data_IF_667510263105
#
_entry.id   IF_667510263105
#
_cell.length_a   1.000
_cell.length_b   1.000
_cell.length_c   1.000
_cell.angle_alpha   90.00
_cell.angle_beta   90.00
_cell.angle_gamma   90.00
#
_symmetry.space_group_name_H-M   'P 1'
#
loop_
_entity.id
_entity.type
_entity.pdbx_description
1 polymer ?
#
# COMPACT_ATOMS: atom_id res chain seq x y z
N UNK A 1 -22.60 26.54 -25.18
CA UNK A 1 -22.92 25.50 -24.33
C UNK A 1 -21.12 25.50 -23.54
N UNK A 2 -21.42 25.31 -22.32
CA UNK A 2 -20.21 25.11 -21.94
C UNK A 2 -19.82 24.05 -21.09
N UNK A 3 -19.38 22.95 -21.43
CA UNK A 3 -18.96 21.99 -21.11
C UNK A 3 -17.55 22.23 -20.42
N UNK A 4 -18.20 22.68 -18.91
CA UNK A 4 -17.24 22.20 -18.05
C UNK A 4 -16.62 20.74 -17.49
N UNK A 5 -15.16 20.83 -17.88
CA UNK A 5 -14.81 19.63 -17.89
C UNK A 5 -14.56 19.58 -16.28
N UNK A 6 -15.46 18.77 -15.21
CA UNK A 6 -15.16 19.03 -14.04
C UNK A 6 -14.09 17.52 -13.42
N UNK A 7 -12.89 18.04 -14.42
CA UNK A 7 -11.54 17.25 -13.39
C UNK A 7 -11.28 17.25 -11.89
N UNK A 8 -12.27 18.09 -10.90
CA UNK A 8 -11.56 18.28 -9.64
C UNK A 8 -11.88 16.75 -9.14
N UNK A 9 -10.27 16.14 -8.72
CA UNK A 9 -9.87 15.78 -7.84
C UNK A 9 -10.16 14.47 -8.14
N UNK A 10 -10.09 13.45 -8.96
CA UNK A 10 -9.94 12.10 -9.20
C UNK A 10 -8.73 11.59 -8.91
N UNK A 11 -8.73 10.64 -7.89
CA UNK A 11 -7.47 9.63 -7.99
C UNK A 11 -7.24 8.63 -9.20
N UNK A 12 -6.05 8.89 -9.48
CA UNK A 12 -6.00 7.45 -10.36
C UNK A 12 -4.89 6.60 -10.10
N UNK A 13 -5.20 5.58 -9.91
CA UNK A 13 -4.04 4.12 -9.75
C UNK A 13 -3.55 3.74 -10.71
N UNK A 14 -2.46 3.55 -10.48
CA UNK A 14 -1.34 2.99 -11.71
C UNK A 14 -0.35 2.11 -11.20
N UNK A 15 -0.54 0.49 -11.71
CA UNK A 15 0.55 -0.06 -11.34
C UNK A 15 2.27 0.27 -11.53
N UNK A 16 2.79 0.05 -10.93
CA UNK A 16 4.45 0.41 -11.51
C UNK A 16 4.77 -0.26 -12.64
N UNK A 17 5.41 0.89 -13.43
CA UNK A 17 5.99 0.20 -14.91
C UNK A 17 7.55 0.62 -14.58
N UNK A 18 8.40 -0.77 -15.42
CA UNK A 18 9.89 -0.33 -15.33
C UNK A 18 10.17 0.82 -15.35
N UNK A 19 9.73 1.72 -16.26
CA UNK A 19 10.24 3.27 -17.08
C UNK A 19 10.31 4.01 -16.38
N UNK A 20 9.18 3.67 -14.57
CA UNK A 20 8.78 5.41 -13.78
C UNK A 20 9.92 5.07 -12.68
N UNK A 21 11.22 4.60 -12.78
CA UNK A 21 12.46 4.58 -11.49
C UNK A 21 12.26 6.22 -10.67
N UNK A 22 11.93 6.99 -11.88
CA UNK A 22 12.36 8.19 -10.91
C UNK A 22 10.71 8.74 -9.82
N UNK A 23 9.69 8.61 -10.68
CA UNK A 23 8.56 8.44 -9.75
C UNK A 23 8.85 7.67 -8.33
N UNK A 24 9.08 6.57 -8.76
CA UNK A 24 9.09 5.06 -7.43
C UNK A 24 10.25 5.65 -6.53
N UNK A 25 11.15 5.98 -7.15
CA UNK A 25 12.80 6.97 -5.94
C UNK A 25 12.12 8.10 -5.45
N UNK A 26 10.97 9.19 -5.69
CA UNK A 26 10.56 10.57 -5.54
C UNK A 26 9.79 10.20 -4.37
N UNK A 27 8.67 9.34 -4.84
CA UNK A 27 7.75 8.94 -3.26
C UNK A 27 8.30 8.34 -2.48
N UNK A 28 9.21 7.32 -2.75
CA UNK A 28 9.78 6.43 -1.84
C UNK A 28 10.40 7.30 -0.53
N UNK A 29 11.78 7.85 -1.23
CA UNK A 29 12.08 9.30 -0.61
C UNK A 29 11.38 10.26 0.27
N UNK A 30 10.45 10.85 -0.14
CA UNK A 30 9.23 11.45 0.09
C UNK A 30 8.71 10.67 1.48
N UNK A 31 8.49 9.68 1.43
CA UNK A 31 7.87 8.82 2.18
C UNK A 31 9.06 8.52 3.23
N UNK A 32 9.72 8.16 3.30
CA UNK A 32 10.42 7.77 4.25
C UNK A 32 11.40 9.03 5.15
N UNK A 33 11.35 10.10 4.41
CA UNK A 33 11.46 11.51 4.96
C UNK A 33 10.39 11.98 5.80
N UNK A 34 8.78 12.17 5.29
CA UNK A 34 7.77 12.46 5.81
C UNK A 34 7.64 11.65 7.65
N UNK A 35 7.51 10.18 7.29
CA UNK A 35 7.39 9.41 8.05
C UNK A 35 8.05 8.05 8.53
N UNK A 36 9.76 8.30 9.13
CA UNK A 36 10.75 7.63 9.45
C UNK A 36 9.95 6.67 10.01
N UNK A 37 9.16 6.81 11.18
CA UNK A 37 8.49 5.99 12.25
C UNK A 37 7.73 5.10 11.60
N UNK A 38 7.13 4.84 10.65
CA UNK A 38 6.20 4.07 10.12
C UNK A 38 7.04 2.91 8.57
N UNK A 39 8.04 2.84 8.69
CA UNK A 39 8.97 1.96 7.81
C UNK A 39 9.89 1.32 8.47
N UNK A 40 10.34 -0.01 8.10
CA UNK A 40 10.75 -0.86 8.81
C UNK A 40 12.64 -0.07 7.91
N UNK A 41 12.63 -0.31 6.32
CA UNK A 41 13.59 0.70 6.14
C UNK A 41 13.86 2.26 6.61
N UNK A 42 15.26 2.68 6.79
CA UNK A 42 15.37 4.12 6.68
C UNK A 42 15.61 5.08 5.68
N UNK A 43 15.85 6.33 5.84
CA UNK A 43 15.85 6.98 4.85
C UNK A 43 17.80 6.53 4.09
N UNK A 44 18.58 7.06 5.44
CA UNK A 44 19.60 6.79 5.15
C UNK A 44 20.49 5.90 4.61
N UNK A 45 19.56 4.73 4.68
CA UNK A 45 19.44 3.08 3.88
C UNK A 45 19.19 3.12 2.12
N UNK A 46 18.49 4.11 1.91
CA UNK A 46 18.43 4.45 0.05
C UNK A 46 19.00 5.39 -0.37
N UNK A 47 19.22 6.38 0.62
CA UNK A 47 20.01 7.95 0.05
C UNK A 47 21.05 7.42 -0.96
N UNK A 48 21.65 6.72 -1.02
CA UNK A 48 23.13 6.41 -1.39
C UNK A 48 23.10 5.77 -2.62
N UNK A 49 21.52 5.24 -2.86
CA UNK A 49 21.41 4.43 -3.86
C UNK A 49 21.42 5.15 -5.19
N UNK A 50 22.20 4.53 -5.91
CA UNK A 50 22.90 5.36 -7.58
C UNK A 50 21.68 4.85 -8.21
N UNK A 51 21.50 6.07 -9.14
CA UNK A 51 20.16 6.02 -10.33
C UNK A 51 20.18 4.42 -10.97
N UNK A 52 20.81 3.82 -11.23
CA UNK A 52 21.10 2.04 -11.80
C UNK A 52 20.49 1.86 -10.64
N UNK A 53 20.36 1.53 -9.47
CA UNK A 53 20.19 0.84 -8.76
C UNK A 53 18.59 0.94 -8.32
N UNK A 54 18.35 2.39 -8.69
CA UNK A 54 16.48 2.54 -8.31
C UNK A 54 15.90 2.02 -9.71
N UNK A 55 16.36 1.92 -10.52
CA UNK A 55 16.33 1.42 -12.27
C UNK A 55 16.35 -0.40 -11.93
N UNK A 56 17.21 -0.67 -11.29
CA UNK A 56 17.42 -2.07 -11.30
C UNK A 56 16.06 -2.57 -10.26
N UNK A 57 16.13 -2.04 -9.04
CA UNK A 57 14.26 -2.01 -8.01
C UNK A 57 13.62 -2.03 -8.74
N UNK A 58 13.08 -1.06 -9.52
CA UNK A 58 11.87 -0.81 -10.21
C UNK A 58 12.04 -1.77 -11.48
N UNK A 59 12.47 -2.07 -11.95
CA UNK A 59 12.51 -3.54 -13.17
C UNK A 59 11.63 -4.74 -11.98
N UNK A 60 12.73 -4.78 -11.20
CA UNK A 60 12.47 -6.05 -10.27
C UNK A 60 10.71 -6.35 -9.87
N UNK A 61 10.59 -4.82 -9.34
CA UNK A 61 9.23 -4.89 -8.77
C UNK A 61 8.13 -4.79 -9.39
N UNK A 62 8.48 -4.40 -10.61
CA UNK A 62 7.28 -3.95 -11.88
C UNK A 62 7.45 -5.74 -12.16
N UNK A 63 7.96 -6.82 -12.22
CA UNK A 63 7.85 -7.71 -12.78
C UNK A 63 7.64 -8.88 -11.58
N UNK A 64 7.49 -8.75 -10.47
CA UNK A 64 7.56 -9.62 -9.76
C UNK A 64 5.63 -10.25 -9.81
N UNK A 65 5.82 -11.69 -10.09
CA UNK A 65 4.62 -12.02 -10.55
C UNK A 65 3.54 -12.39 -9.04
N UNK A 66 3.92 -12.31 -7.96
CA UNK A 66 3.02 -12.26 -6.45
C UNK A 66 3.46 -11.39 -5.74
N UNK A 67 3.41 -9.79 -6.45
CA UNK A 67 3.10 -8.99 -5.90
C UNK A 67 3.05 -7.68 -7.27
N UNK A 68 2.76 -6.00 -6.34
CA UNK A 68 2.22 -5.45 -6.92
C UNK A 68 2.95 -4.06 -6.09
N UNK A 69 3.42 -3.32 -7.41
CA UNK A 69 3.73 -1.69 -6.61
C UNK A 69 3.02 -0.55 -7.29
N UNK A 70 2.10 0.34 -7.21
CA UNK A 70 1.23 0.64 -7.41
C UNK A 70 1.19 2.02 -7.04
N UNK A 71 1.16 3.26 -7.85
CA UNK A 71 0.61 5.14 -7.16
C UNK A 71 -0.60 5.40 -7.72
N UNK A 72 -0.77 6.66 -6.92
CA UNK A 72 -1.41 7.51 -7.11
C UNK A 72 -1.60 8.56 -7.58
N UNK A 73 -2.25 9.20 -8.75
CA UNK A 73 -2.00 10.16 -9.26
C UNK A 73 -3.26 11.20 -8.59
N UNK A 74 -3.10 12.22 -9.12
CA UNK A 74 -3.88 13.62 -8.47
C UNK A 74 -3.52 14.33 -9.53
N UNK A 75 -4.54 15.02 -10.53
CA UNK A 75 -4.01 16.13 -11.64
C UNK A 75 -2.69 16.00 -12.77
N UNK A 76 -2.47 14.33 -12.69
CA UNK A 76 -1.49 14.15 -13.37
C UNK A 76 0.16 13.72 -12.45
N UNK A 77 0.01 14.34 -10.99
CA UNK A 77 0.74 14.40 -10.01
C UNK A 77 0.85 12.87 -9.26
N UNK A 78 2.18 12.31 -9.04
CA UNK A 78 2.12 10.99 -8.20
C UNK A 78 2.22 11.69 -6.47
N UNK A 79 1.04 11.28 -5.77
CA UNK A 79 0.73 11.72 -4.65
C UNK A 79 0.94 11.06 -3.69
N UNK A 80 0.62 9.34 -4.27
CA UNK A 80 0.82 8.61 -3.09
C UNK A 80 1.54 7.06 -3.57
N UNK A 81 1.93 6.18 -2.50
CA UNK A 81 2.27 5.11 -2.92
C UNK A 81 1.80 3.82 -2.01
N UNK A 82 1.72 2.82 -2.49
CA UNK A 82 1.15 1.35 -1.94
C UNK A 82 2.25 -0.24 -2.93
N UNK A 83 2.46 -1.16 -1.84
CA UNK A 83 2.56 -2.13 -2.38
C UNK A 83 1.96 -3.26 -2.09
N UNK A 84 1.66 -4.70 -2.95
CA UNK A 84 0.95 -5.43 -1.89
C UNK A 84 1.82 -6.87 -2.43
N UNK A 85 2.07 -7.73 -1.56
CA UNK A 85 2.70 -9.30 -1.84
C UNK A 85 1.58 -10.70 -1.58
N UNK A 86 1.95 -11.58 -2.30
CA UNK A 86 0.75 -12.84 -2.26
C UNK A 86 1.63 -13.37 -1.17
N UNK A 87 1.07 -14.01 -0.11
CA UNK A 87 1.49 -14.83 0.97
C UNK A 87 0.77 -15.88 1.37
N UNK A 88 0.90 -17.77 1.22
CA UNK A 88 0.22 -18.77 1.92
C UNK A 88 0.41 -18.60 3.48
N UNK A 89 -0.52 -18.74 3.66
CA UNK A 89 -0.68 -19.15 5.54
C UNK A 89 -1.39 -20.45 5.20
N UNK A 90 -0.40 -21.93 5.25
CA UNK A 90 -1.52 -23.24 5.30
C UNK A 90 -1.78 -23.07 3.94
N UNK A 91 -3.21 -23.45 4.06
CA UNK A 91 -3.87 -23.67 2.71
C UNK A 91 -4.37 -22.17 2.24
N UNK A 92 -4.46 -21.04 3.36
CA UNK A 92 -5.20 -19.88 2.56
C UNK A 92 -4.16 -19.33 1.70
N UNK A 93 -4.95 -19.11 0.44
CA UNK A 93 -3.83 -17.17 -0.04
C UNK A 93 -4.17 -16.35 0.76
N UNK A 94 -3.31 -15.27 1.30
CA UNK A 94 -3.41 -13.82 1.96
C UNK A 94 -2.76 -12.78 0.80
N UNK A 95 -3.26 -11.24 0.88
CA UNK A 95 -2.73 -10.65 0.47
C UNK A 95 -2.07 -10.10 1.70
N UNK A 96 -0.79 -9.24 1.55
CA UNK A 96 -0.17 -8.14 2.45
C UNK A 96 0.11 -6.98 1.91
N UNK A 97 -0.54 -5.66 2.36
CA UNK A 97 -0.32 -4.46 1.45
C UNK A 97 1.04 -3.86 2.59
N UNK A 98 1.66 -3.19 1.56
CA UNK A 98 3.24 -2.83 2.23
C UNK A 98 3.25 -1.32 1.61
N UNK A 99 4.33 -0.56 2.46
CA UNK A 99 5.19 0.51 1.72
C UNK A 99 3.62 1.59 1.72
N UNK A 100 2.78 1.65 1.96
CA UNK A 100 1.51 2.47 2.15
C UNK A 100 1.92 4.05 2.49
N UNK A 101 1.71 5.09 1.75
CA UNK A 101 2.23 6.58 1.92
C UNK A 101 1.67 7.82 1.26
N UNK A 102 0.19 8.51 1.68
CA UNK A 102 0.12 9.61 0.98
C UNK A 102 0.94 10.82 1.17
N UNK A 103 1.12 11.33 0.31
CA UNK A 103 1.92 12.62 0.70
C UNK A 103 0.77 13.68 1.53
N UNK A 104 1.11 14.35 2.76
CA UNK A 104 0.46 15.06 4.07
C UNK A 104 -0.28 15.71 3.33
N UNK A 105 -0.39 16.74 2.01
CA UNK A 105 -1.52 18.02 1.79
C UNK A 105 -2.48 16.85 0.65
N UNK A 106 -2.69 15.52 0.49
CA UNK A 106 -3.07 14.89 0.06
C UNK A 106 -4.07 13.83 1.02
N UNK A 107 -3.64 13.93 2.15
CA UNK A 107 -3.78 13.05 2.67
C UNK A 107 -5.57 13.40 3.33
N UNK A 108 -6.67 12.53 3.82
CA UNK A 108 -8.31 12.83 4.72
C UNK A 108 -8.58 13.76 3.16
N UNK A 109 -8.51 13.57 1.94
CA UNK A 109 -9.49 13.60 0.63
C UNK A 109 -9.71 12.16 0.06
N UNK A 110 -9.51 11.32 0.33
CA UNK A 110 -9.71 9.36 -0.05
C UNK A 110 -8.43 8.91 -0.44
N UNK A 111 -7.42 9.58 -0.33
CA UNK A 111 -6.66 9.20 -1.37
C UNK A 111 -6.20 7.13 -0.84
N UNK A 112 -5.96 7.63 0.59
CA UNK A 112 -5.74 6.35 0.91
C UNK A 112 -7.17 5.38 0.94
N UNK A 113 -7.97 5.62 1.10
CA UNK A 113 -9.31 4.70 0.96
C UNK A 113 -9.13 3.98 -1.17
N UNK A 114 -8.69 4.73 -1.47
CA UNK A 114 -8.51 4.00 -3.22
C UNK A 114 -7.38 3.22 -3.24
N UNK A 115 -6.23 3.88 -2.63
CA UNK A 115 -5.22 2.62 -2.06
C UNK A 115 -5.70 1.29 -1.68
N UNK A 116 -6.35 1.31 -0.84
CA UNK A 116 -6.89 0.16 -0.17
C UNK A 116 -7.89 -0.76 -0.74
N UNK A 117 -9.12 0.01 -1.88
CA UNK A 117 -10.21 -0.42 -2.43
C UNK A 117 -9.17 -1.32 -3.98
N UNK A 118 -8.09 -0.65 -4.21
CA UNK A 118 -6.93 -1.31 -5.29
C UNK A 118 -6.28 -2.31 -4.94
N UNK A 119 -6.35 -2.60 -3.84
CA UNK A 119 -5.25 -3.75 -2.90
C UNK A 119 -6.74 -4.77 -3.09
N UNK A 120 -7.90 -4.28 -2.74
CA UNK A 120 -8.60 -5.87 -2.16
C UNK A 120 -9.07 -6.21 -3.86
N UNK A 121 -9.35 -5.05 -4.63
CA UNK A 121 -9.74 -5.75 -6.21
C UNK A 121 -8.37 -6.49 -6.72
N UNK A 122 -6.90 -6.14 -6.07
CA UNK A 122 -5.70 -7.32 -6.71
C UNK A 122 -5.67 -8.32 -6.22
N UNK A 123 -6.18 -8.17 -4.61
CA UNK A 123 -6.08 -9.35 -4.14
C UNK A 123 -7.37 -10.61 -4.19
N UNK A 124 -8.62 -9.91 -4.49
CA UNK A 124 -9.56 -10.81 -5.10
C UNK A 124 -9.26 -11.38 -6.53
N UNK A 125 -8.94 -10.54 -7.19
CA UNK A 125 -8.33 -11.89 -8.74
C UNK A 125 -7.52 -12.25 -8.90
N UNK A 126 -6.75 -12.14 -7.50
CA UNK A 126 -5.45 -13.57 -7.31
C UNK A 126 -5.85 -14.61 -6.59
N UNK A 127 -7.12 -14.59 -5.74
CA UNK A 127 -7.93 -15.72 -4.93
C UNK A 127 -7.11 -15.51 -3.34
N UNK A 128 -6.71 -14.38 -2.81
CA UNK A 128 -6.60 -14.36 -1.68
C UNK A 128 -7.74 -13.78 -0.83
N UNK A 129 -8.17 -14.84 0.11
CA UNK A 129 -9.08 -14.50 1.18
C UNK A 129 -9.03 -13.18 2.08
N UNK A 130 -8.29 -12.84 2.32
CA UNK A 130 -8.01 -11.72 3.26
C UNK A 130 -6.80 -10.84 2.49
N UNK A 131 -7.28 -9.15 2.75
CA UNK A 131 -6.33 -8.45 3.07
C UNK A 131 -5.44 -8.09 4.18
N UNK A 132 -3.94 -7.81 4.66
CA UNK A 132 -3.57 -7.67 6.07
C UNK A 132 -2.53 -6.43 5.73
N UNK A 133 -2.37 -5.87 6.65
CA UNK A 133 -1.43 -4.85 6.86
C UNK A 133 -0.43 -5.42 8.24
N UNK A 134 0.94 -4.53 8.13
CA UNK A 134 1.29 -4.65 10.13
C UNK A 134 1.56 -3.07 10.23
N UNK A 135 1.08 -2.75 11.28
CA UNK A 135 1.43 -1.45 11.38
C UNK A 135 2.06 -1.12 13.04
N UNK A 136 2.93 -0.36 12.92
CA UNK A 136 3.21 -0.23 14.64
C UNK A 136 2.54 0.63 15.64
N UNK A 137 2.35 -0.19 16.01
CA UNK A 137 1.63 -0.20 17.79
C UNK A 137 1.58 1.61 17.89
N UNK A 138 2.79 2.37 18.02
CA UNK A 138 2.80 3.43 18.33
C UNK A 138 1.72 4.89 17.03
N UNK A 139 1.87 4.81 15.85
CA UNK A 139 1.19 4.73 15.15
C UNK A 139 -0.16 4.76 15.01
N UNK A 140 -0.77 5.54 15.69
CA UNK A 140 -1.82 5.48 16.33
C UNK A 140 -3.10 6.55 14.97
N UNK A 141 -2.17 7.14 14.34
CA UNK A 141 -2.95 7.90 12.83
C UNK A 141 -3.17 6.39 12.28
N UNK A 142 -2.30 5.80 11.91
CA UNK A 142 -2.23 4.65 10.71
C UNK A 142 -3.74 3.35 11.48
N UNK A 143 -3.45 3.01 12.70
CA UNK A 143 -4.46 2.45 13.17
C UNK A 143 -5.75 2.43 12.86
N UNK A 144 -5.90 3.78 13.45
CA UNK A 144 -7.38 4.26 13.02
C UNK A 144 -7.59 4.67 11.88
N UNK A 145 -6.78 4.95 10.77
CA UNK A 145 -7.03 5.03 9.60
C UNK A 145 -7.54 3.45 8.91
N UNK A 146 -6.94 2.59 9.49
CA UNK A 146 -6.94 1.09 8.82
C UNK A 146 -8.30 0.31 9.22
N UNK A 147 -8.73 0.94 10.74
CA UNK A 147 -9.79 0.49 11.26
C UNK A 147 -11.07 1.60 10.45
N UNK A 148 -10.85 2.62 10.07
CA UNK A 148 -12.36 3.54 9.52
C UNK A 148 -12.33 2.91 8.20
N UNK A 149 -11.35 1.85 7.53
CA UNK A 149 -11.91 1.59 5.99
C UNK A 149 -11.78 0.05 6.25
N UNK A 150 -12.02 -0.45 7.06
CA UNK A 150 -12.61 -1.57 7.70
C UNK A 150 -11.98 -3.39 8.29
N UNK A 151 -10.92 -3.07 8.03
CA UNK A 151 -9.84 -3.76 8.87
C UNK A 151 -9.64 -3.90 10.82
N UNK A 152 -9.48 -5.13 10.73
CA UNK A 152 -9.55 -5.21 12.27
C UNK A 152 -8.09 -5.88 13.09
N UNK A 153 -7.95 -5.49 14.07
CA UNK A 153 -7.16 -6.28 14.81
C UNK A 153 -7.09 -8.04 14.38
N UNK A 154 -5.78 -8.42 14.36
CA UNK A 154 -5.73 -10.29 14.70
C UNK A 154 -5.65 -10.66 15.90
N UNK A 155 -5.26 -9.62 16.54
CA UNK A 155 -4.68 -10.26 17.89
C UNK A 155 -2.76 -10.68 17.96
N UNK A 156 -2.26 -11.09 16.68
CA UNK A 156 -0.58 -11.33 16.33
C UNK A 156 -0.28 -9.98 16.03
N UNK A 157 0.77 -10.23 17.21
CA UNK A 157 2.23 -8.84 17.09
C UNK A 157 2.95 -9.77 16.81
N UNK A 158 4.31 -8.80 15.54
CA UNK A 158 5.07 -9.02 14.88
C UNK A 158 5.99 -7.80 15.24
N UNK A 159 7.46 -8.33 15.05
CA UNK A 159 8.64 -7.14 15.09
C UNK A 159 9.30 -7.11 14.03
N UNK A 160 9.65 -5.68 13.41
CA UNK A 160 9.78 -5.75 12.23
C UNK A 160 11.22 -5.86 12.27
N UNK A 161 12.33 -6.61 13.01
CA UNK A 161 13.39 -6.63 12.99
C UNK A 161 14.33 -7.12 14.09
N UNK A 162 15.53 -8.36 14.44
CA UNK A 162 15.55 -8.31 15.50
C UNK A 162 16.40 -7.82 16.25
N UNK A 163 16.66 -6.18 16.05
CA UNK A 163 17.25 -5.23 16.79
C UNK A 163 16.02 -4.08 16.89
N UNK A 164 15.28 -3.93 16.32
CA UNK A 164 13.75 -3.02 16.28
C UNK A 164 12.66 -3.69 17.14
N UNK A 165 12.52 -3.39 18.16
CA UNK A 165 11.41 -4.11 19.45
C UNK A 165 10.17 -3.80 19.24
N UNK A 166 9.95 -2.70 18.67
CA UNK A 166 8.66 -1.98 18.30
C UNK A 166 7.94 -3.02 17.98
N UNK A 167 6.89 -3.10 18.43
CA UNK A 167 5.43 -3.67 18.15
C UNK A 167 5.02 -3.54 16.76
N UNK A 168 4.47 -4.61 15.97
CA UNK A 168 3.31 -4.63 15.15
C UNK A 168 2.68 -5.24 14.83
N UNK A 169 1.31 -4.66 15.06
CA UNK A 169 -0.11 -5.13 15.07
C UNK A 169 -0.17 -5.65 13.93
N UNK A 170 -0.41 -6.39 13.69
CA UNK A 170 -1.50 -7.46 12.56
C UNK A 170 -2.79 -7.15 12.22
N UNK A 171 -3.32 -6.12 11.40
CA UNK A 171 -4.72 -6.21 11.02
C UNK A 171 -5.02 -6.73 9.78
N UNK A 172 -6.49 -7.47 9.87
CA UNK A 172 -7.10 -8.12 8.62
C UNK A 172 -8.27 -7.39 8.42
N UNK A 173 -8.70 -7.64 6.92
CA UNK A 173 -10.02 -7.47 6.54
C UNK A 173 -10.28 -8.53 5.43
N UNK A 174 -11.20 -9.21 5.98
CA UNK A 174 -11.73 -10.57 4.88
C UNK A 174 -11.87 -10.13 3.70
N UNK A 175 -11.62 -10.82 2.52
CA UNK A 175 -11.83 -10.62 1.09
C UNK A 175 -13.48 -11.30 0.84
N UNK A 176 -14.38 -11.19 0.42
CA UNK A 176 -15.23 -12.02 -0.09
C UNK A 176 -15.80 -11.31 -1.60
N UNK A 177 -15.91 -12.82 -2.22
CA UNK A 177 -16.08 -12.70 -3.99
C UNK A 177 -17.99 -12.17 -3.64
N UNK A 178 -18.17 -11.26 -4.22
CA UNK A 178 -19.68 -10.93 -5.23
C UNK A 178 -20.88 -11.81 -4.57
N UNK A 179 -20.19 -13.25 -5.45
CA UNK A 179 -21.07 -14.00 -5.61
C UNK A 179 -21.38 -14.83 -4.43
N UNK A 180 -20.86 -14.63 -2.76
CA UNK A 180 -21.47 -15.56 -2.00
C UNK A 180 -21.98 -15.05 -0.91
N UNK A 181 -23.19 -14.21 -1.44
CA UNK A 181 -23.87 -13.48 -0.90
C UNK A 181 -25.31 -14.29 -0.89
N UNK A 182 -25.23 -15.48 -1.72
CA UNK A 182 -26.81 -15.74 -2.71
C UNK A 182 -27.13 -17.12 -1.53
N UNK A 183 -26.32 -17.44 -0.66
CA UNK A 183 -26.89 -19.03 0.31
C UNK A 183 -26.85 -18.73 1.66
N UNK A 184 -27.67 -18.36 2.15
CA UNK A 184 -28.12 -18.17 3.69
C UNK A 184 -29.51 -17.96 3.43
N UNK A 185 -30.50 -18.66 3.66
CA UNK A 185 -32.07 -19.29 3.56
C UNK A 185 -32.18 -20.37 4.20
#
# INVERSE_FOLDING_TARGET
MNTTNDTNGRVEIRPLHPDQWEVHKHLRLAALADAPYAFTTQLMDVLERTDREWMELTERRAADPNGVTYFAFTEGEPCAMAACILSELGAEMLAEMLAVWVAPERRKVGVGQTLVDYACTWALERGAGALIVGVYADNQEAVAFYRSVGFRLTGEERFATRTDHRPILVMSMPLVRGDDVGERS
#
